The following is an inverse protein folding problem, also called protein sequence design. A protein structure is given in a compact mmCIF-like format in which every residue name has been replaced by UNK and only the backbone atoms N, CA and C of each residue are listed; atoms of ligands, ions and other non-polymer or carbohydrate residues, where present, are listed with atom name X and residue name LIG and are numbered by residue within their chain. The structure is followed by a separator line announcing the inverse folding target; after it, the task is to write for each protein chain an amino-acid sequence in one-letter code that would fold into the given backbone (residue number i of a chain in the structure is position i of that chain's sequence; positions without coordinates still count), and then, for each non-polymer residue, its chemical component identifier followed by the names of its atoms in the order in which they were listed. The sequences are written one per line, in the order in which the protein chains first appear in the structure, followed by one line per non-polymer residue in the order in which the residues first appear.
data_IF_115082138936
#
_entry.id   IF_115082138936
#
_cell.length_a   1.000
_cell.length_b   1.000
_cell.length_c   1.000
_cell.angle_alpha   90.00
_cell.angle_beta   90.00
_cell.angle_gamma   90.00
#
_symmetry.space_group_name_H-M   'P 1'
#
loop_
_entity.id
_entity.type
_entity.pdbx_description
1 polymer ?
#
# COMPACT_ATOMS: atom_id res chain seq x y z
N UNK A 1 59.44 -6.41 2.69
CA UNK A 1 58.82 -4.95 3.32
C UNK A 1 57.86 -4.80 2.44
N UNK A 2 56.76 -5.31 1.68
CA UNK A 2 55.89 -4.75 0.75
C UNK A 2 54.26 -5.19 1.53
N UNK A 3 54.09 -5.03 3.03
CA UNK A 3 52.57 -5.78 3.37
C UNK A 3 52.17 -4.53 4.08
N UNK A 4 52.34 -3.20 4.56
CA UNK A 4 52.10 -2.39 5.24
C UNK A 4 51.50 -1.62 4.46
N UNK A 5 51.17 -0.92 3.58
CA UNK A 5 50.81 0.05 2.50
C UNK A 5 49.32 -0.27 2.28
N UNK A 6 48.95 -1.21 2.64
CA UNK A 6 47.40 -2.22 2.23
C UNK A 6 46.08 -1.43 3.08
N UNK A 7 46.55 -1.80 4.47
CA UNK A 7 45.71 -1.31 5.69
C UNK A 7 45.75 0.27 6.10
N UNK A 8 46.13 1.48 5.27
CA UNK A 8 45.89 2.82 5.04
C UNK A 8 44.72 2.91 4.53
N UNK A 9 45.07 2.42 3.18
CA UNK A 9 43.90 3.20 2.08
C UNK A 9 42.73 2.55 2.39
N UNK A 10 42.34 1.57 3.23
CA UNK A 10 41.07 1.67 3.76
C UNK A 10 40.33 1.88 4.81
N UNK A 11 40.74 2.89 5.31
CA UNK A 11 40.40 3.41 6.57
C UNK A 11 39.93 5.04 5.99
N UNK A 12 40.40 5.57 4.95
CA UNK A 12 40.02 7.29 4.59
C UNK A 12 38.60 6.92 3.54
N UNK A 13 38.53 5.38 3.19
CA UNK A 13 37.36 4.94 2.13
C UNK A 13 35.90 5.44 3.27
N UNK A 14 36.07 5.21 4.15
CA UNK A 14 34.53 4.55 5.32
C UNK A 14 34.30 6.30 6.11
N UNK A 15 35.36 6.70 6.09
CA UNK A 15 34.88 8.34 6.85
C UNK A 15 33.77 9.45 6.02
N UNK A 16 33.47 9.18 4.33
CA UNK A 16 32.85 10.19 3.57
C UNK A 16 31.05 9.72 3.30
N UNK A 17 31.12 8.36 3.57
CA UNK A 17 29.73 8.37 3.69
C UNK A 17 28.77 8.89 4.96
N UNK A 18 28.92 9.29 5.73
CA UNK A 18 28.05 10.02 6.69
C UNK A 18 27.26 11.43 6.07
N UNK A 19 27.52 11.57 5.32
CA UNK A 19 26.82 12.80 4.70
C UNK A 19 25.21 12.87 4.95
N UNK A 20 24.18 12.53 6.20
CA UNK A 20 22.83 12.92 6.19
C UNK A 20 22.67 13.51 5.86
N UNK A 21 22.35 13.82 4.62
CA UNK A 21 20.97 14.53 3.64
C UNK A 21 19.94 15.10 4.55
N UNK A 22 20.16 15.87 5.82
CA UNK A 22 18.71 16.15 6.33
C UNK A 22 18.08 16.91 5.36
N UNK A 23 17.15 16.23 4.42
CA UNK A 23 15.76 16.28 4.03
C UNK A 23 15.08 17.45 4.39
N UNK A 24 15.25 18.74 4.59
CA UNK A 24 14.46 19.76 5.05
C UNK A 24 13.10 19.34 4.36
N UNK A 25 12.31 19.17 4.82
CA UNK A 25 10.73 18.64 4.37
C UNK A 25 10.26 20.09 4.14
N UNK A 26 10.77 20.51 2.81
CA UNK A 26 9.89 22.03 3.02
C UNK A 26 8.65 21.91 2.78
N UNK A 27 7.41 23.12 3.26
CA UNK A 27 6.26 22.62 3.39
C UNK A 27 5.50 22.53 1.48
N UNK A 28 4.71 21.31 1.70
CA UNK A 28 4.53 21.09 0.26
C UNK A 28 3.71 22.37 -0.38
N UNK A 29 3.77 23.12 -0.77
CA UNK A 29 2.99 24.22 -2.01
C UNK A 29 3.52 23.22 -3.11
N UNK A 30 2.77 22.01 -3.27
CA UNK A 30 2.53 21.27 -4.30
C UNK A 30 1.14 21.46 -4.79
N UNK A 31 0.88 22.31 -6.12
CA UNK A 31 -0.25 22.46 -7.20
C UNK A 31 -1.00 21.71 -7.38
N UNK A 32 -2.20 21.30 -7.52
CA UNK A 32 -2.86 20.32 -6.93
C UNK A 32 -2.52 18.90 -8.86
N UNK A 33 -2.35 19.54 -9.75
CA UNK A 33 -1.30 18.53 -10.91
C UNK A 33 -0.48 17.59 -10.17
N UNK A 34 0.42 18.52 -9.21
CA UNK A 34 1.79 17.66 -9.01
C UNK A 34 1.37 16.66 -8.35
N UNK A 35 0.50 16.98 -6.47
CA UNK A 35 -0.70 15.92 -5.85
C UNK A 35 -0.85 14.64 -6.74
N UNK A 36 -1.48 15.08 -7.86
CA UNK A 36 -2.17 13.94 -8.45
C UNK A 36 -1.45 13.38 -9.60
N UNK A 37 -0.16 13.78 -10.01
CA UNK A 37 0.60 13.16 -10.74
C UNK A 37 1.40 11.92 -9.40
N UNK A 38 1.99 12.43 -8.34
CA UNK A 38 2.42 11.51 -7.75
C UNK A 38 2.14 10.79 -6.78
N UNK A 39 0.14 11.05 -6.72
CA UNK A 39 -0.43 9.90 -5.97
C UNK A 39 -0.74 8.72 -7.32
N UNK A 40 -1.02 9.26 -8.53
CA UNK A 40 -1.18 7.90 -9.73
C UNK A 40 0.23 7.01 -9.86
N UNK A 41 1.39 7.45 -9.45
CA UNK A 41 2.65 6.77 -9.30
C UNK A 41 2.66 5.75 -7.84
N UNK A 42 2.32 6.77 -6.98
CA UNK A 42 2.92 6.43 -5.65
C UNK A 42 1.86 5.74 -4.59
N UNK A 43 0.28 5.96 -5.01
CA UNK A 43 -0.56 5.63 -4.26
C UNK A 43 -0.86 3.49 -4.24
N UNK A 44 -0.50 3.13 -3.21
CA UNK A 44 -0.34 1.65 -3.18
C UNK A 44 -1.82 1.07 -3.73
N UNK A 45 -2.83 1.52 -3.80
CA UNK A 45 -4.48 0.91 -4.23
C UNK A 45 -4.01 1.15 -5.71
N UNK A 46 -3.58 2.15 -6.14
CA UNK A 46 -3.29 1.84 -7.63
C UNK A 46 -2.19 0.98 -8.04
N UNK A 47 -1.21 0.98 -7.03
CA UNK A 47 -0.09 -0.32 -7.75
C UNK A 47 -1.03 -1.38 -7.63
N UNK A 48 -1.35 -1.67 -6.58
CA UNK A 48 -2.22 -2.85 -6.07
C UNK A 48 -2.94 -3.50 -7.18
N UNK A 49 -4.15 -2.83 -7.91
CA UNK A 49 -4.73 -2.62 -8.70
C UNK A 49 -4.30 -3.05 -10.09
N UNK A 50 -3.13 -2.32 -10.54
CA UNK A 50 -2.37 -2.95 -11.67
C UNK A 50 -1.74 -3.84 -11.77
N UNK A 51 -1.56 -4.42 -10.09
CA UNK A 51 -0.78 -5.59 -10.50
C UNK A 51 -1.88 -6.99 -10.12
N UNK A 52 -3.50 -6.30 -10.11
CA UNK A 52 -4.33 -7.19 -10.31
C UNK A 52 -4.94 -7.12 -11.81
N UNK A 53 -4.89 -6.30 -12.38
CA UNK A 53 -5.27 -6.12 -13.69
C UNK A 53 -4.50 -6.89 -14.61
N UNK A 54 -3.04 -6.80 -14.54
CA UNK A 54 -2.13 -7.38 -14.96
C UNK A 54 -2.29 -9.28 -14.91
N UNK A 55 -2.24 -9.30 -13.52
CA UNK A 55 -2.99 -11.31 -12.84
C UNK A 55 -4.28 -11.50 -14.08
N UNK A 56 -4.90 -10.49 -13.99
CA UNK A 56 -6.31 -10.85 -14.84
C UNK A 56 -5.87 -11.09 -16.21
N UNK A 57 -5.50 -9.87 -16.83
CA UNK A 57 -4.24 -10.89 -18.24
C UNK A 57 -4.42 -11.92 -18.65
N UNK A 58 -3.66 -12.67 -17.41
CA UNK A 58 -2.92 -14.07 -17.63
C UNK A 58 -4.00 -14.70 -17.35
N UNK A 59 -5.08 -14.78 -17.04
CA UNK A 59 -6.52 -16.02 -17.72
C UNK A 59 -6.46 -15.89 -18.93
N UNK A 60 -6.09 -14.97 -19.48
CA UNK A 60 -6.35 -15.82 -21.08
C UNK A 60 -5.83 -16.76 -21.32
N UNK A 61 -4.00 -16.47 -21.37
CA UNK A 61 -3.08 -17.42 -21.53
C UNK A 61 -3.86 -18.69 -20.96
N UNK A 62 -3.31 -18.69 -19.49
CA UNK A 62 -4.14 -19.72 -19.05
C UNK A 62 -5.10 -20.52 -19.57
N UNK A 63 -6.33 -20.04 -19.91
CA UNK A 63 -7.35 -20.83 -20.54
C UNK A 63 -6.90 -20.79 -22.27
N UNK A 64 -6.06 -20.52 -23.06
CA UNK A 64 -5.56 -20.82 -24.33
C UNK A 64 -4.84 -22.17 -23.59
N UNK A 65 -4.02 -21.96 -22.94
CA UNK A 65 -3.21 -23.74 -22.62
C UNK A 65 -4.15 -24.66 -22.19
N UNK A 66 -5.23 -24.40 -21.73
CA UNK A 66 -6.52 -25.58 -21.90
C UNK A 66 -7.16 -25.84 -23.25
N UNK A 67 -6.11 -25.37 -24.23
CA UNK A 67 -6.53 -25.89 -25.62
C UNK A 67 -5.80 -26.11 -26.87
N UNK A 68 -4.48 -26.36 -25.61
CA UNK A 68 -3.13 -26.97 -25.94
C UNK A 68 -2.80 -28.16 -25.80
N UNK A 69 -2.12 -28.87 -26.43
CA UNK A 69 -1.63 -30.21 -25.87
C UNK A 69 -0.77 -29.89 -24.62
N UNK A 70 -1.58 -30.71 -23.89
CA UNK A 70 -0.87 -31.03 -21.91
C UNK A 70 0.26 -32.41 -22.54
N UNK A 71 1.68 -31.96 -21.78
CA UNK A 71 2.76 -33.20 -21.84
C UNK A 71 2.66 -33.36 -19.90
N UNK A 72 2.40 -34.42 -19.35
CA UNK A 72 2.57 -34.56 -18.02
C UNK A 72 3.84 -35.74 -17.78
N UNK A 73 5.06 -35.77 -17.18
CA UNK A 73 5.66 -36.62 -16.64
C UNK A 73 5.15 -37.08 -15.07
N UNK A 74 5.14 -38.11 -14.62
CA UNK A 74 5.28 -38.91 -13.51
C UNK A 74 6.24 -39.89 -13.45
N UNK A 75 6.92 -39.61 -12.18
CA UNK A 75 7.78 -40.54 -11.10
C UNK A 75 7.17 -40.84 -10.11
N UNK A 76 7.15 -42.02 -9.90
CA UNK A 76 6.59 -42.62 -8.05
C UNK A 76 8.09 -44.01 -7.87
N UNK A 77 7.79 -44.28 -6.79
CA UNK A 77 8.11 -45.19 -6.13
C UNK A 77 7.91 -45.67 -5.01
N UNK A 78 7.50 -46.88 -5.29
CA UNK A 78 6.57 -47.30 -3.78
C UNK A 78 7.28 -48.55 -2.89
N UNK A 79 7.07 -48.51 -2.17
CA UNK A 79 8.52 -49.69 -1.06
C UNK A 79 6.49 -50.65 -0.62
N UNK A 80 6.56 -51.93 -1.52
CA UNK A 80 5.33 -52.61 -0.84
C UNK A 80 6.05 -53.92 -0.33
N UNK A 81 5.26 -53.97 0.66
CA UNK A 81 5.17 -55.46 1.95
C UNK A 81 4.03 -56.04 1.30
N UNK A 82 4.35 -57.28 0.57
CA UNK A 82 3.34 -58.54 0.44
C UNK A 82 3.20 -59.28 1.59
N UNK A 83 2.83 -59.46 2.37
CA UNK A 83 2.61 -60.44 3.10
C UNK A 83 1.37 -61.93 2.69
N UNK A 84 1.74 -62.85 1.84
CA UNK A 84 0.86 -63.94 1.30
C UNK A 84 0.87 -65.25 1.95
N UNK A 85 -0.52 -65.62 2.38
CA UNK A 85 -0.21 -66.79 3.14
C UNK A 85 -0.79 -67.99 1.89
N UNK A 86 0.06 -68.91 1.81
CA UNK A 86 -0.85 -70.23 0.74
C UNK A 86 -0.36 -71.24 1.73
N UNK A 87 -1.19 -72.18 1.06
CA UNK A 87 -1.29 -73.81 2.00
C UNK A 87 0.25 -74.35 1.38
N UNK A 88 0.79 -75.03 2.11
CA UNK A 88 2.02 -75.91 1.22
C UNK A 88 1.20 -77.42 0.86
N UNK A 89 2.17 -77.96 0.51
CA UNK A 89 2.04 -79.19 -0.04
C UNK A 89 1.49 -80.50 0.88
N UNK A 90 1.16 -80.20 2.16
CA UNK A 90 1.13 -81.01 3.22
C UNK A 90 -0.13 -80.15 3.80
N UNK A 91 -0.96 -78.89 3.28
CA UNK A 91 -2.62 -78.22 3.64
C UNK A 91 -1.77 -77.16 4.87
N UNK A 92 -0.79 -77.03 5.82
CA UNK A 92 -0.40 -76.30 6.58
C UNK A 92 0.00 -74.98 5.63
N UNK A 93 -0.62 -73.42 6.53
CA UNK A 93 -1.01 -72.22 6.03
C UNK A 93 1.04 -71.53 6.14
N UNK A 94 1.48 -71.34 5.20
CA UNK A 94 2.98 -70.54 5.26
C UNK A 94 2.53 -69.14 4.46
N UNK A 95 3.10 -68.37 5.68
CA UNK A 95 2.99 -66.76 5.22
C UNK A 95 4.34 -66.20 4.53
N UNK A 96 4.67 -66.01 3.55
CA UNK A 96 5.70 -65.50 3.00
C UNK A 96 5.73 -64.11 3.10
N UNK A 97 6.52 -63.00 3.84
CA UNK A 97 6.27 -61.81 3.37
C UNK A 97 7.36 -61.30 2.46
N UNK A 98 7.19 -60.88 1.60
CA UNK A 98 8.11 -60.14 0.40
C UNK A 98 8.26 -58.54 0.43
N UNK A 99 9.13 -58.27 0.22
CA UNK A 99 9.29 -56.70 0.12
C UNK A 99 10.35 -56.27 -1.26
N UNK A 100 9.52 -55.54 -1.72
CA UNK A 100 10.20 -54.99 -2.92
C UNK A 100 9.69 -53.50 -3.22
N UNK A 101 10.22 -53.14 -3.93
CA UNK A 101 10.34 -51.75 -4.58
C UNK A 101 10.00 -52.04 -5.93
N UNK A 102 8.88 -50.47 -6.12
CA UNK A 102 8.45 -50.72 -7.60
C UNK A 102 8.37 -49.20 -8.07
N UNK A 103 8.77 -48.98 -9.24
CA UNK A 103 9.47 -47.93 -9.81
C UNK A 103 8.57 -47.62 -11.38
N UNK A 104 7.78 -46.61 -11.11
CA UNK A 104 7.18 -46.27 -12.36
C UNK A 104 7.13 -44.49 -12.95
N UNK A 105 7.35 -44.54 -13.81
CA UNK A 105 7.99 -43.50 -15.06
C UNK A 105 6.74 -43.64 -15.79
N UNK A 106 6.38 -42.36 -15.94
CA UNK A 106 5.11 -41.87 -16.91
C UNK A 106 5.10 -40.86 -17.64
N UNK A 107 5.53 -40.84 -19.00
CA UNK A 107 5.06 -39.33 -19.57
C UNK A 107 3.71 -39.42 -20.60
N UNK A 108 2.80 -38.71 -20.65
CA UNK A 108 1.67 -38.69 -20.83
C UNK A 108 1.21 -37.33 -21.68
N UNK A 109 0.84 -37.35 -23.01
CA UNK A 109 0.35 -36.05 -23.67
C UNK A 109 -1.11 -36.75 -23.84
N UNK A 110 -1.53 -35.51 -23.74
CA UNK A 110 -2.78 -35.29 -23.62
C UNK A 110 -3.64 -34.10 -24.85
N UNK A 111 -4.13 -34.26 -25.83
CA UNK A 111 -4.57 -33.57 -26.49
C UNK A 111 -6.04 -33.20 -26.79
N UNK A 112 -6.70 -32.16 -26.10
CA UNK A 112 -8.47 -32.13 -26.45
C UNK A 112 -8.39 -32.22 -28.08
N UNK A 113 -9.22 -32.49 -28.88
CA UNK A 113 -9.58 -32.27 -30.47
C UNK A 113 -10.86 -31.62 -30.48
N UNK A 114 -11.56 -31.72 -29.25
CA UNK A 114 -13.37 -31.25 -29.18
C UNK A 114 -13.46 -30.90 -28.59
N UNK A 115 -13.50 -29.82 -27.18
CA UNK A 115 -14.23 -29.36 -26.12
C UNK A 115 -14.65 -28.33 -25.74
N UNK A 116 -15.78 -28.46 -25.98
CA UNK A 116 -16.89 -27.61 -26.22
C UNK A 116 -16.95 -26.37 -24.44
N UNK A 117 -16.87 -27.72 -23.43
CA UNK A 117 -16.53 -26.73 -21.96
C UNK A 117 -15.06 -25.62 -22.41
N UNK A 118 -14.07 -25.79 -22.78
CA UNK A 118 -12.70 -25.79 -22.99
C UNK A 118 -12.90 -24.51 -23.33
N UNK A 119 -13.60 -24.77 -24.78
CA UNK A 119 -13.83 -23.27 -25.31
C UNK A 119 -14.73 -22.05 -25.06
N UNK A 120 -15.36 -22.46 -24.20
CA UNK A 120 -16.38 -21.76 -23.17
C UNK A 120 -15.81 -20.81 -22.44
N UNK A 121 -14.80 -21.51 -21.49
CA UNK A 121 -14.27 -20.83 -20.72
C UNK A 121 -12.71 -19.73 -21.40
N UNK A 122 -12.67 -20.23 -22.70
CA UNK A 122 -11.89 -19.19 -23.27
C UNK A 122 -12.39 -18.22 -23.71
N UNK A 123 -13.98 -18.12 -24.02
CA UNK A 123 -14.08 -16.95 -24.45
C UNK A 123 -14.89 -16.13 -22.84
N UNK A 124 -15.21 -17.22 -21.89
CA UNK A 124 -15.55 -16.30 -20.53
C UNK A 124 -13.92 -15.47 -19.86
N UNK A 125 -12.83 -15.72 -20.38
CA UNK A 125 -11.72 -15.48 -20.06
C UNK A 125 -11.07 -13.93 -20.31
N UNK A 126 -11.89 -13.83 -21.76
CA UNK A 126 -12.02 -12.88 -22.36
C UNK A 126 -12.57 -11.74 -21.69
N UNK A 127 -14.12 -11.80 -20.91
CA UNK A 127 -14.77 -11.61 -20.32
C UNK A 127 -14.29 -10.81 -18.83
N UNK A 128 -13.49 -12.06 -18.08
CA UNK A 128 -12.73 -11.59 -17.11
C UNK A 128 -11.57 -10.54 -17.79
N UNK A 129 -11.10 -10.42 -18.49
CA UNK A 129 -10.21 -9.48 -18.79
C UNK A 129 -10.69 -8.41 -18.62
N UNK A 130 -11.46 -8.18 -19.24
CA UNK A 130 -12.34 -6.82 -19.44
C UNK A 130 -12.57 -6.38 -18.87
N UNK A 131 -13.70 -7.33 -17.38
CA UNK A 131 -13.55 -6.83 -16.10
C UNK A 131 -12.65 -6.34 -15.65
N UNK A 132 -11.59 -6.88 -15.34
CA UNK A 132 -9.92 -6.55 -14.45
C UNK A 132 -9.78 -5.14 -15.16
N UNK A 133 -9.63 -5.04 -16.61
CA UNK A 133 -9.53 -3.59 -17.26
C UNK A 133 -10.24 -2.68 -16.47
N UNK A 134 -11.88 -2.94 -16.73
CA UNK A 134 -12.90 -1.89 -16.43
C UNK A 134 -12.49 -1.53 -14.47
N UNK A 135 -12.43 -2.51 -13.94
CA UNK A 135 -11.77 -2.30 -12.48
C UNK A 135 -10.71 -1.44 -12.41
N UNK A 136 -9.57 -1.55 -13.03
CA UNK A 136 -9.01 -0.49 -13.03
C UNK A 136 -9.12 0.84 -13.07
N UNK A 137 -10.00 0.72 -14.44
CA UNK A 137 -10.24 2.07 -14.69
C UNK A 137 -10.96 2.54 -13.25
N UNK A 138 -11.49 1.94 -12.80
CA UNK A 138 -12.69 2.53 -12.43
C UNK A 138 -11.67 2.98 -10.97
N UNK A 139 -10.77 2.11 -10.31
CA UNK A 139 -10.09 2.46 -9.21
C UNK A 139 -9.35 4.18 -9.73
N UNK A 140 -8.81 4.07 -10.90
CA UNK A 140 -7.85 5.54 -11.25
C UNK A 140 -9.13 6.61 -11.49
N UNK A 141 -10.52 6.25 -11.34
CA UNK A 141 -11.40 7.35 -11.27
C UNK A 141 -12.04 7.55 -9.79
N UNK A 142 -11.99 6.52 -9.36
CA UNK A 142 -11.77 6.65 -7.91
C UNK A 142 -10.61 7.77 -6.97
N UNK A 143 -9.57 7.61 -7.33
CA UNK A 143 -8.25 8.59 -7.14
C UNK A 143 -8.54 10.07 -7.81
N UNK A 144 -9.29 10.32 -8.52
CA UNK A 144 -8.93 11.75 -8.70
C UNK A 144 -10.00 12.09 -7.67
N UNK A 145 -11.05 11.50 -7.37
CA UNK A 145 -12.31 12.06 -6.56
C UNK A 145 -11.19 11.85 -4.57
N UNK A 146 -10.62 10.96 -4.49
CA UNK A 146 -10.02 10.56 -3.67
C UNK A 146 -8.87 12.23 -3.35
N UNK A 147 -8.14 12.07 -4.20
CA UNK A 147 -6.96 13.18 -4.12
C UNK A 147 -7.59 14.38 -4.12
N UNK A 148 -8.71 14.82 -4.86
CA UNK A 148 -9.36 16.33 -4.59
C UNK A 148 -9.94 16.62 -3.72
N UNK A 149 -10.58 15.38 -3.21
CA UNK A 149 -10.72 15.57 -1.85
C UNK A 149 -10.70 16.03 -0.17
N UNK A 150 -8.86 14.95 -0.64
CA UNK A 150 -8.05 15.72 0.28
C UNK A 150 -7.42 16.62 0.28
N UNK A 151 -6.91 17.00 -1.19
CA UNK A 151 -6.36 18.77 -1.32
C UNK A 151 -7.00 19.86 -0.99
N UNK A 152 -8.80 19.14 -0.90
CA UNK A 152 -9.53 20.80 -1.01
C UNK A 152 -9.13 21.10 0.49
N UNK A 153 -9.84 19.22 1.58
CA UNK A 153 -9.61 19.28 2.70
C UNK A 153 -8.51 20.00 3.75
N UNK A 154 -7.29 19.57 3.10
CA UNK A 154 -6.09 20.63 3.32
C UNK A 154 -5.93 21.86 3.43
N UNK A 155 -6.73 22.64 2.20
CA UNK A 155 -6.37 24.23 1.80
C UNK A 155 -7.65 24.69 2.64
N UNK A 156 -8.58 23.62 2.93
CA UNK A 156 -9.91 24.56 3.74
C UNK A 156 -9.05 24.79 5.10
N UNK A 157 -8.13 23.82 6.07
CA UNK A 157 -7.72 23.54 7.21
C UNK A 157 -6.51 24.60 7.03
N UNK A 158 -5.88 24.86 6.46
CA UNK A 158 -4.98 26.05 6.43
C UNK A 158 -5.97 27.59 6.27
N UNK A 159 -6.63 27.60 5.39
CA UNK A 159 -8.09 28.64 5.05
C UNK A 159 -8.03 29.04 7.04
N UNK A 160 -8.67 28.42 7.55
CA UNK A 160 -9.39 27.97 8.75
C UNK A 160 -8.47 28.56 9.56
N UNK A 161 -7.00 27.81 9.69
CA UNK A 161 -6.07 28.04 10.90
C UNK A 161 -5.79 29.72 10.50
N UNK A 162 -5.61 30.78 8.96
CA UNK A 162 -5.38 31.55 9.21
C UNK A 162 -6.47 32.88 9.70
N UNK A 163 -7.87 32.23 9.31
CA UNK A 163 -8.65 33.17 10.27
C UNK A 163 -8.54 33.25 11.26
N UNK A 164 -8.43 32.02 12.04
CA UNK A 164 -8.57 31.63 13.60
C UNK A 164 -6.72 32.48 14.33
N UNK A 165 -5.90 32.80 13.33
CA UNK A 165 -4.87 33.59 14.04
C UNK A 165 -5.11 34.72 14.02
N UNK A 166 -6.08 34.99 12.65
CA UNK A 166 -6.23 36.70 12.04
C UNK A 166 -7.46 37.36 13.46
N UNK A 167 -8.16 35.85 13.82
CA UNK A 167 -8.79 36.76 15.32
C UNK A 167 -8.23 36.54 16.40
N UNK A 168 -7.30 35.66 16.70
CA UNK A 168 -6.64 35.45 18.08
C UNK A 168 -5.76 36.90 18.21
N UNK A 169 -5.40 37.41 17.16
CA UNK A 169 -4.47 38.84 16.96
C UNK A 169 -5.11 40.29 17.33
N UNK A 170 -6.77 39.86 16.89
CA UNK A 170 -7.74 40.97 17.15
C UNK A 170 -8.07 41.09 18.58
N UNK A 171 -8.12 39.72 19.40
CA UNK A 171 -8.71 39.70 20.48
C UNK A 171 -6.94 40.46 21.60
N UNK A 172 -6.45 39.58 20.91
CA UNK A 172 -5.13 40.78 21.35
C UNK A 172 -4.92 41.88 21.58
N UNK A 173 -5.20 42.47 20.51
CA UNK A 173 -5.09 43.70 20.53
C UNK A 173 -6.83 44.48 21.23
N UNK A 174 -7.36 43.98 21.47
CA UNK A 174 -8.79 44.06 21.93
C UNK A 174 -8.52 44.16 23.51
N UNK A 175 -7.83 43.07 23.99
CA UNK A 175 -7.50 43.29 25.41
C UNK A 175 -6.36 44.45 25.68
N UNK A 176 -5.07 44.65 25.24
CA UNK A 176 -4.36 45.94 24.60
C UNK A 176 -5.47 47.32 25.34
N UNK A 177 -6.63 47.30 24.40
CA UNK A 177 -6.83 48.37 24.20
C UNK A 177 -8.00 48.64 25.59
N UNK A 178 -8.46 47.10 25.83
CA UNK A 178 -9.44 47.57 27.42
C UNK A 178 -8.53 48.25 28.41
N UNK A 179 -6.94 47.41 28.36
CA UNK A 179 -6.11 47.67 29.55
C UNK A 179 -5.61 49.39 29.71
N UNK A 180 -5.44 49.74 28.63
CA UNK A 180 -5.40 51.06 28.16
C UNK A 180 -6.53 52.25 28.67
N UNK A 181 -7.78 51.47 28.37
CA UNK A 181 -9.05 52.33 28.88
C UNK A 181 -9.01 52.26 29.92
N UNK A 182 -8.79 50.78 31.20
CA UNK A 182 -8.76 51.36 32.36
C UNK A 182 -7.79 52.13 32.64
N UNK A 183 -6.28 52.37 32.68
CA UNK A 183 -5.38 52.78 32.83
C UNK A 183 -6.58 54.68 32.48
N UNK A 184 -6.70 54.72 31.68
CA UNK A 184 -7.36 56.15 31.61
C UNK A 184 -8.41 56.39 31.84
N UNK A 185 -9.11 55.66 32.86
CA UNK A 185 -10.35 56.08 33.39
C UNK A 185 -11.73 55.69 32.78
N UNK A 186 -11.80 55.61 31.82
CA UNK A 186 -12.90 55.10 30.53
C UNK A 186 -13.39 53.61 30.34
N UNK A 187 -12.84 52.94 30.93
CA UNK A 187 -12.97 51.25 30.99
C UNK A 187 -13.11 50.99 32.42
N UNK A 188 -13.74 49.32 32.28
CA UNK A 188 -13.88 48.46 33.29
C UNK A 188 -13.22 47.44 33.33
N UNK A 189 -13.03 46.88 34.73
CA UNK A 189 -12.47 45.74 34.76
C UNK A 189 -12.91 44.43 34.08
N UNK A 190 -14.82 44.38 34.19
CA UNK A 190 -15.22 43.64 33.75
C UNK A 190 -14.95 43.20 31.57
N UNK A 191 -14.25 44.59 31.15
CA UNK A 191 -14.52 44.87 29.93
C UNK A 191 -12.80 44.16 29.73
N UNK A 192 -12.01 44.30 30.58
CA UNK A 192 -10.47 42.97 30.67
C UNK A 192 -10.68 41.94 30.42
N UNK A 193 -11.65 41.31 31.77
CA UNK A 193 -11.86 40.02 32.11
C UNK A 193 -12.78 39.13 30.15
N UNK A 194 -13.62 40.30 29.68
CA UNK A 194 -14.21 39.70 28.96
C UNK A 194 -13.39 39.49 27.38
N UNK A 195 -12.53 40.59 27.76
CA UNK A 195 -11.85 40.48 25.86
C UNK A 195 -10.99 39.30 26.63
N UNK A 196 -9.98 39.08 27.86
CA UNK A 196 -9.12 37.96 28.18
C UNK A 196 -9.65 36.81 28.11
N UNK A 197 -11.12 36.34 28.32
CA UNK A 197 -11.88 35.39 27.85
C UNK A 197 -12.28 35.25 26.52
N UNK A 198 -12.51 36.08 25.58
CA UNK A 198 -12.57 35.46 24.13
C UNK A 198 -10.80 35.72 23.68
N UNK A 199 -9.87 36.20 24.37
CA UNK A 199 -8.84 35.44 23.63
C UNK A 199 -8.38 33.79 23.81
N UNK A 200 -8.79 33.83 25.30
CA UNK A 200 -8.38 32.47 25.48
C UNK A 200 -9.19 31.27 25.28
N UNK A 201 -10.25 31.36 24.48
CA UNK A 201 -10.71 31.02 23.52
C UNK A 201 -10.87 30.89 22.25
N UNK A 202 -10.18 32.12 21.45
CA UNK A 202 -9.75 31.88 20.54
C UNK A 202 -8.23 31.37 20.46
N UNK A 203 -7.32 31.18 21.60
CA UNK A 203 -6.69 30.47 21.64
C UNK A 203 -6.23 28.52 21.59
N UNK A 204 -7.27 28.75 21.97
CA UNK A 204 -8.42 27.33 22.58
C UNK A 204 -8.44 26.11 21.05
N UNK A 205 -9.30 27.88 19.86
CA UNK A 205 -9.42 27.35 18.63
C UNK A 205 -8.20 27.19 17.30
N UNK A 206 -7.38 28.03 18.08
CA UNK A 206 -5.75 28.05 17.69
C UNK A 206 -5.38 26.56 17.63
N UNK A 207 -5.51 25.75 18.38
CA UNK A 207 -4.69 24.67 19.26
C UNK A 207 -5.69 23.33 18.06
N UNK A 208 -6.75 23.89 17.79
CA UNK A 208 -7.99 22.78 17.56
C UNK A 208 -7.71 23.06 15.98
N UNK A 209 -7.63 24.11 15.20
CA UNK A 209 -7.26 24.10 14.06
C UNK A 209 -5.99 23.65 13.19
N UNK A 210 -4.49 23.76 14.51
CA UNK A 210 -3.63 23.56 14.35
C UNK A 210 -3.59 21.78 14.31
N UNK A 211 -4.30 21.32 15.16
CA UNK A 211 -4.45 19.62 14.96
C UNK A 211 -5.50 19.10 13.53
N UNK A 212 -6.32 19.59 13.40
CA UNK A 212 -7.29 19.66 11.70
C UNK A 212 -6.20 19.90 11.01
N UNK A 213 -5.33 21.14 10.61
CA UNK A 213 -4.30 20.98 9.92
C UNK A 213 -3.22 20.02 9.41
N UNK A 214 -2.61 19.75 10.26
CA UNK A 214 -1.84 18.37 10.56
C UNK A 214 -2.55 16.86 10.09
N UNK A 215 -4.01 16.86 10.91
CA UNK A 215 -4.51 15.68 10.03
C UNK A 215 -4.33 15.66 9.06
N UNK A 216 -5.41 16.51 7.89
CA UNK A 216 -5.41 16.61 6.86
C UNK A 216 -4.32 16.46 5.65
N UNK A 217 -3.18 17.28 6.29
CA UNK A 217 -2.01 17.38 6.09
C UNK A 217 -1.23 15.78 5.80
N UNK A 218 -1.86 15.15 6.61
CA UNK A 218 -1.19 13.69 7.12
C UNK A 218 -2.05 12.89 5.98
N UNK A 219 -3.32 13.24 5.56
CA UNK A 219 -3.99 12.21 4.58
C UNK A 219 -3.50 12.04 3.34
N UNK A 220 -3.25 13.70 3.05
CA UNK A 220 -2.68 14.14 1.41
C UNK A 220 -1.44 13.43 1.58
N UNK A 221 -0.29 13.30 2.35
CA UNK A 221 0.86 12.90 2.82
C UNK A 221 0.70 11.38 2.17
N UNK A 222 -0.14 10.46 3.04
CA UNK A 222 -0.44 9.13 2.76
C UNK A 222 -0.83 8.88 1.26
N UNK A 223 -1.63 9.92 0.71
CA UNK A 223 -2.10 9.56 -0.67
C UNK A 223 -1.09 9.40 -1.38
N UNK A 224 0.39 10.67 -1.40
CA UNK A 224 1.64 10.73 -2.42
C UNK A 224 2.29 9.67 -1.55
N UNK A 225 2.46 8.85 -0.63
CA UNK A 225 3.17 8.32 0.08
C UNK A 225 4.47 8.66 1.05
N UNK A 226 4.37 9.89 0.81
CA UNK A 226 5.90 10.83 1.64
C UNK A 226 5.41 10.79 3.10
#
# INVERSE_FOLDING_TARGET
MKARSFLIQSCVACALSSAAIATWSQPVSMDFKQVYEAALVQDASIRASRASADAGREKLPQARAGLLPQISATASRNNNNLDSTSPNLLGNPVTTNDQYFSDSKTLQLRQPLVNMQRWQQFEQAKSLVAESEATLDRVLQNLVVRVTGAYFEYLMSDEQLELVLAQKKMYTSLVDAAKKGLAAGSGTRTDIDDAQARLDMASAQELEARQNQDQTRRQLEVLINQ
#
